data_IF_016607143239
#
_entry.id   IF_016607143239
#
_cell.length_a   1.000
_cell.length_b   1.000
_cell.length_c   1.000
_cell.angle_alpha   90.00
_cell.angle_beta   90.00
_cell.angle_gamma   90.00
#
_symmetry.space_group_name_H-M   'P 1'
#
loop_
_entity.id
_entity.type
_entity.pdbx_description
1 polymer ?
#
# COMPACT_ATOMS: atom_id res chain seq x y z
N UNK A 1 7.39 26.88 23.10
CA UNK A 1 7.46 27.10 22.34
C UNK A 1 6.41 26.36 21.28
N UNK A 2 5.65 27.31 20.87
CA UNK A 2 4.96 26.54 19.80
C UNK A 2 5.28 26.31 18.74
N UNK A 3 5.25 25.09 17.96
CA UNK A 3 5.75 24.98 16.59
C UNK A 3 5.46 25.60 15.69
N UNK A 4 5.88 26.02 14.88
CA UNK A 4 5.44 26.63 13.58
C UNK A 4 4.20 26.25 12.97
N UNK A 5 4.42 24.35 12.89
CA UNK A 5 3.34 23.79 12.29
C UNK A 5 1.55 24.26 12.75
N UNK A 6 1.75 24.89 13.91
CA UNK A 6 0.42 24.97 14.77
C UNK A 6 0.03 26.37 14.30
N UNK A 7 0.81 27.72 14.01
CA UNK A 7 0.80 28.79 13.80
C UNK A 7 0.19 28.76 12.03
N UNK A 8 0.91 28.17 11.24
CA UNK A 8 0.15 27.96 9.70
C UNK A 8 -1.33 27.86 9.90
N UNK A 9 -1.65 26.66 10.70
CA UNK A 9 -2.89 25.57 11.08
C UNK A 9 -3.88 26.62 11.07
N UNK A 10 -3.75 27.66 11.86
CA UNK A 10 -4.42 28.46 12.66
C UNK A 10 -4.89 29.96 11.81
N UNK A 11 -4.14 30.10 11.47
CA UNK A 11 -4.10 31.33 10.48
C UNK A 11 -5.18 30.67 8.80
N UNK A 12 -5.56 29.58 8.53
CA UNK A 12 -5.73 28.81 7.00
C UNK A 12 -7.30 28.97 7.57
N UNK A 13 -7.92 29.03 8.36
CA UNK A 13 -9.51 29.34 8.26
C UNK A 13 -10.25 27.87 8.66
N UNK A 14 -9.44 26.96 8.55
CA UNK A 14 -9.95 25.42 8.27
C UNK A 14 -10.18 25.05 9.82
N UNK A 15 -11.66 24.07 9.61
CA UNK A 15 -12.35 23.98 10.52
C UNK A 15 -11.66 22.68 11.31
N UNK A 16 -11.64 22.68 12.85
CA UNK A 16 -11.24 21.96 13.53
C UNK A 16 -11.53 20.74 14.01
N UNK A 17 -11.19 19.80 12.99
CA UNK A 17 -11.03 18.29 13.38
C UNK A 17 -10.99 18.05 11.89
N UNK A 18 -10.08 16.49 11.94
CA UNK A 18 -9.80 15.40 10.72
C UNK A 18 -10.81 15.08 10.38
N UNK A 19 -11.81 15.23 10.29
CA UNK A 19 -13.21 14.41 10.31
C UNK A 19 -12.00 13.16 9.11
N UNK A 20 -12.27 12.04 10.52
CA UNK A 20 -12.05 10.23 9.72
C UNK A 20 -12.50 10.36 8.04
N UNK A 21 -12.04 10.14 6.96
CA UNK A 21 -12.59 9.64 5.82
C UNK A 21 -13.17 8.47 6.40
N UNK A 22 -15.04 8.94 6.11
CA UNK A 22 -15.76 7.95 6.30
C UNK A 22 -15.38 6.76 4.85
N UNK A 23 -15.17 5.82 5.30
CA UNK A 23 -15.33 4.20 4.18
C UNK A 23 -16.06 4.81 3.29
N UNK A 24 -15.79 4.59 2.15
CA UNK A 24 -17.09 4.28 1.26
C UNK A 24 -17.61 3.14 1.48
N UNK A 25 -18.94 3.07 1.13
CA UNK A 25 -19.48 1.82 1.67
C UNK A 25 -20.08 0.93 0.38
N UNK A 26 -19.06 1.73 -0.64
CA UNK A 26 -18.87 1.10 -2.12
C UNK A 26 -17.87 0.29 -2.43
N UNK A 27 -17.86 -0.90 -2.62
CA UNK A 27 -16.59 -1.65 -3.35
C UNK A 27 -15.61 -0.68 -4.01
N UNK A 28 -13.95 -0.14 -3.21
CA UNK A 28 -13.22 0.80 -3.45
C UNK A 28 -13.00 0.06 -5.06
N UNK A 29 -13.29 1.00 -6.29
CA UNK A 29 -12.34 0.55 -7.59
C UNK A 29 -11.24 0.51 -7.34
N UNK A 30 -10.25 -0.35 -7.04
CA UNK A 30 -8.82 -0.16 -7.61
C UNK A 30 -8.50 -0.35 -8.72
N UNK A 31 -9.19 -0.04 -9.83
CA UNK A 31 -8.77 -0.37 -11.16
C UNK A 31 -8.16 1.12 -11.28
N UNK A 32 -8.62 2.54 -11.00
CA UNK A 32 -8.71 3.67 -10.64
C UNK A 32 -7.99 4.25 -9.71
N UNK A 33 -7.25 3.66 -8.89
CA UNK A 33 -6.78 4.01 -7.83
C UNK A 33 -5.19 4.63 -8.40
N UNK A 34 -5.11 6.24 -7.59
CA UNK A 34 -3.51 6.49 -8.33
C UNK A 34 -2.63 5.90 -7.86
N UNK A 35 -1.50 5.83 -8.81
CA UNK A 35 -0.38 4.79 -9.30
C UNK A 35 0.61 5.57 -9.49
N UNK A 36 2.17 5.37 -9.40
CA UNK A 36 3.29 5.56 -10.36
C UNK A 36 4.29 4.94 -9.92
N UNK A 37 5.35 5.80 -10.08
CA UNK A 37 6.88 5.37 -10.32
C UNK A 37 7.26 6.79 -9.76
N UNK A 38 8.33 6.52 -8.96
CA UNK A 38 9.37 7.46 -8.18
C UNK A 38 10.46 6.37 -8.10
N UNK A 39 11.89 7.62 -7.97
CA UNK A 39 13.08 6.77 -7.68
C UNK A 39 13.31 7.36 -6.42
N UNK A 40 14.19 6.31 -5.96
CA UNK A 40 14.61 6.63 -4.65
C UNK A 40 16.48 7.03 -5.10
N UNK A 41 17.32 7.88 -4.31
CA UNK A 41 18.78 8.18 -4.42
C UNK A 41 19.42 6.85 -3.71
N UNK A 42 20.70 6.52 -3.65
CA UNK A 42 21.18 5.48 -3.14
C UNK A 42 21.64 5.94 -1.83
N UNK A 43 21.27 4.93 -1.02
CA UNK A 43 21.88 5.73 1.02
C UNK A 43 20.97 4.49 1.44
N UNK A 44 20.77 4.29 2.78
CA UNK A 44 20.75 3.42 3.81
C UNK A 44 19.48 3.60 4.00
N UNK A 45 17.73 2.52 3.64
CA UNK A 45 18.81 0.79 3.45
C UNK A 45 19.45 0.25 1.69
N UNK A 46 19.19 0.88 1.14
CA UNK A 46 19.26 0.98 -0.46
C UNK A 46 20.53 1.00 -0.78
N UNK A 47 21.62 -0.16 -0.96
CA UNK A 47 22.48 0.86 -1.50
C UNK A 47 23.23 1.49 -3.15
N UNK A 48 22.02 1.04 -3.69
CA UNK A 48 21.67 1.57 -5.14
C UNK A 48 20.70 2.11 -5.35
N UNK A 49 20.13 2.66 -6.92
CA UNK A 49 19.05 3.69 -6.88
C UNK A 49 18.31 2.60 -7.10
N UNK A 50 17.14 2.73 -6.30
CA UNK A 50 16.01 1.81 -6.53
C UNK A 50 14.94 2.38 -7.03
N UNK A 51 13.83 1.69 -7.96
CA UNK A 51 12.74 2.66 -8.56
C UNK A 51 11.48 2.15 -7.52
N UNK A 52 10.40 2.73 -7.05
CA UNK A 52 9.13 2.19 -6.11
C UNK A 52 8.26 2.51 -7.14
N UNK A 53 7.42 1.25 -7.38
CA UNK A 53 6.39 1.39 -7.58
C UNK A 53 5.45 1.67 -6.78
N UNK A 54 4.45 2.72 -6.65
CA UNK A 54 3.07 3.07 -5.96
C UNK A 54 1.83 2.99 -6.18
N UNK A 55 1.04 2.71 -5.15
CA UNK A 55 -0.58 2.61 -5.59
C UNK A 55 -1.24 2.79 -4.27
N UNK A 56 -2.48 4.03 -4.54
CA UNK A 56 -2.57 4.83 -3.04
C UNK A 56 -4.28 4.54 -3.06
N UNK A 57 -4.52 3.78 -2.17
CA UNK A 57 -6.05 3.52 -1.65
C UNK A 57 -6.56 4.47 -0.41
N UNK A 58 -7.35 5.11 -0.94
CA UNK A 58 -8.08 6.35 0.57
C UNK A 58 -6.78 6.98 1.05
N UNK A 59 -6.44 6.31 2.68
CA UNK A 59 -5.45 6.65 2.97
C UNK A 59 -4.06 5.96 3.41
N UNK A 60 -3.91 4.93 2.68
CA UNK A 60 -3.18 3.98 2.86
C UNK A 60 -2.17 4.05 1.31
N UNK A 61 -1.23 3.46 1.56
CA UNK A 61 0.07 3.26 0.24
C UNK A 61 0.54 2.18 0.03
N UNK A 62 0.41 1.28 -0.92
CA UNK A 62 1.18 0.31 -1.00
C UNK A 62 2.54 0.83 -2.24
N UNK A 63 3.68 0.21 -1.93
CA UNK A 63 4.36 0.13 -2.38
C UNK A 63 5.94 -0.89 -2.75
N UNK A 64 6.52 -1.22 -3.93
CA UNK A 64 7.11 -2.16 -3.89
C UNK A 64 8.52 -1.33 -4.50
N UNK A 65 9.83 -1.48 -3.64
CA UNK A 65 11.25 -1.22 -4.55
C UNK A 65 11.64 -2.26 -5.14
N UNK A 66 12.16 -1.65 -6.16
CA UNK A 66 12.17 -2.10 -7.96
C UNK A 66 13.57 -2.14 -7.56
N UNK A 67 14.70 -3.30 -7.67
CA UNK A 67 16.47 -2.91 -8.47
C UNK A 67 15.82 -2.43 -9.98
N UNK A 68 17.13 -2.05 -10.10
CA UNK A 68 17.72 -1.28 -11.58
C UNK A 68 17.00 -2.51 -13.12
N UNK A 69 17.42 -3.86 -11.90
CA UNK A 69 17.06 -4.85 -13.36
C UNK A 69 15.81 -5.05 -13.41
N UNK A 70 14.88 -4.80 -12.98
CA UNK A 70 13.46 -5.42 -12.42
C UNK A 70 12.75 -4.70 -13.81
N UNK A 71 11.55 -5.64 -13.78
CA UNK A 71 10.36 -4.98 -14.83
C UNK A 71 9.59 -4.11 -13.86
N UNK A 72 10.27 -3.18 -14.28
CA UNK A 72 9.03 -2.23 -13.80
C UNK A 72 7.05 -2.24 -13.60
N UNK A 73 6.97 -2.77 -15.22
CA UNK A 73 5.48 -3.06 -16.00
C UNK A 73 5.08 -4.13 -14.90
N UNK A 74 5.65 -5.13 -15.00
CA UNK A 74 5.45 -6.19 -13.79
C UNK A 74 5.27 -5.90 -12.35
N UNK A 75 5.97 -4.98 -11.61
CA UNK A 75 6.11 -4.71 -10.40
C UNK A 75 4.27 -3.71 -10.23
N UNK A 76 4.42 -3.07 -11.61
CA UNK A 76 2.93 -2.03 -11.25
C UNK A 76 1.67 -3.35 -11.03
N UNK A 77 1.86 -4.02 -12.59
CA UNK A 77 0.47 -4.80 -12.08
C UNK A 77 0.25 -5.63 -11.25
N UNK A 78 1.28 -6.24 -10.28
CA UNK A 78 1.34 -7.29 -9.33
C UNK A 78 1.30 -6.42 -8.40
N UNK A 79 1.19 -4.91 -8.38
CA UNK A 79 0.75 -4.27 -7.01
C UNK A 79 -0.46 -4.36 -7.06
N UNK A 80 -1.30 -4.04 -8.26
CA UNK A 80 -2.67 -3.49 -8.62
C UNK A 80 -3.53 -5.11 -8.34
N UNK A 81 -3.36 -5.86 -8.51
CA UNK A 81 -3.21 -7.24 -8.13
C UNK A 81 -3.19 -7.74 -6.79
N UNK A 82 -2.34 -7.32 -6.16
CA UNK A 82 -2.00 -7.43 -5.05
C UNK A 82 -2.87 -6.64 -3.69
N UNK A 83 -3.38 -5.12 -4.21
CA UNK A 83 -3.22 -4.76 -2.91
C UNK A 83 -5.11 -4.79 -2.73
N UNK A 84 -6.17 -5.12 -3.25
CA UNK A 84 -7.72 -5.57 -3.07
C UNK A 84 -7.24 -6.84 -1.78
N UNK A 85 -6.50 -7.47 -1.92
CA UNK A 85 -5.92 -9.03 -1.25
C UNK A 85 -5.22 -8.49 0.56
N UNK A 86 -4.48 -7.52 0.48
CA UNK A 86 -3.77 -6.90 1.43
C UNK A 86 -4.99 -6.02 1.96
N UNK A 87 -5.50 -4.84 1.51
CA UNK A 87 -6.43 -4.52 2.32
C UNK A 87 -7.92 -4.94 2.93
N UNK A 88 -8.68 -6.22 2.33
CA UNK A 88 -9.19 -7.31 2.90
C UNK A 88 -8.56 -8.03 3.65
N UNK A 89 -7.30 -8.66 3.56
CA UNK A 89 -6.42 -9.62 4.38
C UNK A 89 -6.29 -9.10 5.64
N UNK A 90 -6.04 -7.88 5.38
CA UNK A 90 -5.07 -6.74 6.94
C UNK A 90 -6.13 -6.12 7.19
N UNK A 91 -7.57 -6.29 6.66
CA UNK A 91 -8.67 -5.17 7.28
C UNK A 91 -8.28 -3.52 7.67
N UNK A 92 -7.44 -3.56 6.11
CA UNK A 92 -6.87 -1.95 6.99
C UNK A 92 -7.47 -0.97 6.91
N UNK A 93 -8.62 -0.98 6.02
CA UNK A 93 -10.09 -0.37 6.26
C UNK A 93 -11.29 -0.54 7.03
N UNK A 94 -11.09 -1.43 8.01
CA UNK A 94 -11.95 -2.03 8.79
C UNK A 94 -12.15 -1.04 10.06
N UNK A 95 -13.47 -0.67 10.97
CA UNK A 95 -13.63 -0.40 12.08
C UNK A 95 -12.76 -1.47 13.05
N UNK A 96 -11.81 -0.83 13.48
CA UNK A 96 -10.41 -0.51 14.08
C UNK A 96 -9.00 -1.10 13.54
N UNK A 97 -9.09 -0.39 12.14
CA UNK A 97 -7.92 -0.69 11.37
C UNK A 97 -6.68 0.29 12.06
N UNK A 98 -6.87 0.98 13.22
CA UNK A 98 -5.59 1.72 14.10
C UNK A 98 -5.17 0.72 14.85
N UNK A 99 -5.54 -0.64 15.20
CA UNK A 99 -5.60 -0.99 16.26
C UNK A 99 -4.36 -2.32 15.79
N UNK A 100 -3.22 -1.54 15.41
CA UNK A 100 -2.11 -2.56 15.02
C UNK A 100 -2.36 -2.87 13.68
N UNK A 101 -1.48 -2.86 12.27
CA UNK A 101 -0.92 -3.20 11.39
C UNK A 101 -1.01 -4.34 12.15
N UNK A 102 -1.19 -5.56 11.41
CA UNK A 102 -1.04 -6.94 11.70
C UNK A 102 0.51 -7.90 10.71
N UNK A 103 1.87 -7.57 11.51
CA UNK A 103 2.73 -8.10 10.60
C UNK A 103 3.01 -9.51 10.21
N UNK A 104 2.66 -10.27 11.33
CA UNK A 104 2.11 -11.54 11.02
C UNK A 104 1.65 -12.19 9.55
N UNK A 105 0.26 -11.60 9.79
CA UNK A 105 -0.59 -11.78 8.72
C UNK A 105 0.19 -10.84 7.57
N UNK A 106 0.65 -9.71 7.50
CA UNK A 106 0.94 -9.35 6.03
C UNK A 106 2.23 -10.47 6.08
N UNK A 107 3.64 -10.93 6.76
CA UNK A 107 4.46 -11.75 6.12
C UNK A 107 3.85 -13.12 5.42
N UNK A 108 2.62 -13.70 6.41
CA UNK A 108 2.45 -15.02 5.64
C UNK A 108 1.49 -14.80 4.41
N UNK A 109 0.86 -13.86 4.14
CA UNK A 109 0.52 -13.19 2.56
C UNK A 109 1.47 -12.98 1.64
N UNK A 110 2.32 -12.11 2.19
CA UNK A 110 3.54 -11.35 1.49
C UNK A 110 4.49 -13.18 0.98
N UNK A 111 4.78 -14.56 1.97
CA UNK A 111 5.45 -15.60 1.38
C UNK A 111 4.33 -16.06 0.58
N UNK A 112 3.52 -16.15 0.69
CA UNK A 112 2.27 -16.80 -0.34
C UNK A 112 2.28 -16.15 -1.87
N UNK A 113 1.99 -14.66 -1.48
CA UNK A 113 2.12 -14.42 -3.37
C UNK A 113 3.49 -14.08 -3.49
N UNK A 114 4.63 -13.18 -2.93
CA UNK A 114 5.72 -12.78 -3.23
C UNK A 114 6.93 -13.34 -2.10
N UNK A 115 7.33 -14.82 -2.41
CA UNK A 115 8.06 -15.23 -1.22
C UNK A 115 9.03 -14.39 -1.84
N UNK A 116 9.94 -14.20 -0.89
CA UNK A 116 11.89 -13.29 -1.31
C UNK A 116 11.29 -12.19 -2.05
N UNK A 117 10.17 -11.59 -2.64
CA UNK A 117 10.14 -10.53 -3.74
C UNK A 117 9.74 -11.09 -5.69
N UNK A 118 9.65 -12.46 -4.98
CA UNK A 118 9.58 -13.40 -6.22
C UNK A 118 8.04 -13.28 -6.58
N UNK A 119 7.72 -12.23 -8.01
CA UNK A 119 6.32 -12.89 -8.32
C UNK A 119 6.40 -14.01 -8.77
N UNK A 120 5.09 -14.83 -8.10
CA UNK A 120 4.73 -16.27 -8.61
C UNK A 120 3.62 -16.06 -9.65
N UNK A 121 3.49 -17.01 -10.41
CA UNK A 121 2.37 -16.96 -11.72
C UNK A 121 0.61 -16.42 -10.90
N UNK A 122 0.56 -15.53 -10.58
CA UNK A 122 -0.60 -15.26 -10.42
C UNK A 122 -1.88 -15.28 -10.76
N UNK A 123 -2.17 -16.15 -11.39
CA UNK A 123 -3.49 -16.50 -12.05
C UNK A 123 -4.83 -15.74 -10.99
N UNK A 124 -5.94 -15.90 -11.34
CA UNK A 124 -7.26 -16.01 -10.96
C UNK A 124 -7.48 -17.27 -10.06
N UNK A 125 -7.24 -18.35 -10.62
CA UNK A 125 -7.19 -19.28 -9.56
C UNK A 125 -6.79 -19.60 -8.62
N UNK A 126 -5.32 -18.99 -8.98
CA UNK A 126 -4.46 -19.29 -7.63
C UNK A 126 -4.77 -18.50 -6.61
N UNK A 127 -4.87 -17.10 -7.19
CA UNK A 127 -5.26 -16.16 -5.97
C UNK A 127 -6.94 -16.09 -5.46
N UNK A 128 -7.90 -17.21 -5.80
CA UNK A 128 -8.75 -17.58 -5.36
C UNK A 128 -8.52 -18.50 -4.35
N UNK A 129 -7.12 -19.62 -4.83
CA UNK A 129 -7.25 -20.51 -3.73
C UNK A 129 -6.80 -20.28 -2.94
N UNK A 130 -5.74 -18.80 -2.64
CA UNK A 130 -4.76 -18.35 -1.38
C UNK A 130 -5.89 -17.50 -0.94
N UNK A 131 -7.23 -16.82 -1.21
CA UNK A 131 -8.38 -16.06 -0.58
C UNK A 131 -9.14 -17.19 0.00
N UNK A 132 -9.19 -18.64 0.10
CA UNK A 132 -9.70 -19.69 0.04
C UNK A 132 -9.30 -20.21 1.70
N UNK A 133 -7.91 -20.35 1.34
CA UNK A 133 -6.98 -20.49 2.57
C UNK A 133 -7.01 -19.78 3.76
N UNK A 134 -7.07 -18.26 3.58
CA UNK A 134 -7.14 -17.23 5.07
C UNK A 134 -8.71 -17.33 5.19
#
# INVERSE_FOLDING_TARGET
>A
VASQCRLLQSSSGRPSAPQLPQLPDEPISLQDAPAGLFQLPPGDPFPERVTVAWLSVLALAFALVCDPQENLSLAEITLRRLAPRLLASLRLLGPGADVLLRPETADILLDRLLPHGQMLFLNERFLQAVDREM
#
